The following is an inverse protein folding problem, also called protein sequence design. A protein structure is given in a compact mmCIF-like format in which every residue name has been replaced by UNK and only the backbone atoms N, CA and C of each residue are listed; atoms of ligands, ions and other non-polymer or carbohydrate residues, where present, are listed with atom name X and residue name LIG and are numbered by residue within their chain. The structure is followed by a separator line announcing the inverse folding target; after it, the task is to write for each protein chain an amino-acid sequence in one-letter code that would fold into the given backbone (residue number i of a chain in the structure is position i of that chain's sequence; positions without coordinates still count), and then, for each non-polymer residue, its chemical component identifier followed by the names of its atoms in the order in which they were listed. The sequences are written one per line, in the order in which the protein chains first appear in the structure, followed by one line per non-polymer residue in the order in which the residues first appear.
data_IF_286277255147
#
_entry.id   IF_286277255147
#
_cell.length_a   1.000
_cell.length_b   1.000
_cell.length_c   1.000
_cell.angle_alpha   90.00
_cell.angle_beta   90.00
_cell.angle_gamma   90.00
#
_symmetry.space_group_name_H-M   'P 1'
#
loop_
_entity.id
_entity.type
_entity.pdbx_description
1 polymer ?
#
# COMPACT_ATOMS: atom_id res chain seq x y z
N UNK A 1 -9.65 -12.52 18.71
CA UNK A 1 -9.14 -11.90 18.15
C UNK A 1 -8.66 -10.42 18.12
N UNK A 2 -8.05 -10.15 18.34
CA UNK A 2 -7.96 -8.48 18.10
C UNK A 2 -8.43 -7.77 16.81
N UNK A 3 -8.96 -6.58 16.95
CA UNK A 3 -9.24 -5.83 15.96
C UNK A 3 -8.27 -5.93 14.22
N UNK A 4 -8.92 -6.23 13.30
CA UNK A 4 -7.48 -6.08 12.04
C UNK A 4 -7.80 -4.77 12.17
N UNK A 5 -6.10 -3.88 12.01
CA UNK A 5 -6.49 -2.07 11.81
C UNK A 5 -6.53 -1.99 10.09
N UNK A 6 -7.00 -1.29 9.32
CA UNK A 6 -7.19 -0.49 8.14
C UNK A 6 -6.33 0.25 8.08
N UNK A 7 -5.03 0.48 7.55
CA UNK A 7 -4.71 1.78 7.05
C UNK A 7 -5.07 1.92 5.29
N UNK A 8 -5.98 2.89 5.33
CA UNK A 8 -5.92 3.62 3.59
C UNK A 8 -5.49 4.62 3.27
N UNK A 9 -4.81 4.26 2.31
CA UNK A 9 -3.26 5.07 1.68
C UNK A 9 -4.49 6.18 0.32
N UNK A 10 -4.18 7.13 0.44
CA UNK A 10 -4.34 7.63 -1.35
C UNK A 10 -2.80 8.50 -1.50
N UNK A 11 -2.65 8.54 -2.65
CA UNK A 11 -1.70 9.55 -3.62
C UNK A 11 -1.80 9.43 -5.20
N UNK A 12 -0.96 10.11 -5.85
CA UNK A 12 -1.08 10.15 -7.14
C UNK A 12 -0.70 8.39 -7.78
N UNK A 13 -1.86 8.82 -8.94
CA UNK A 13 -1.39 7.59 -9.76
C UNK A 13 -0.12 7.44 -10.75
N UNK A 14 0.81 8.69 -10.77
CA UNK A 14 1.93 9.00 -11.99
C UNK A 14 3.17 8.45 -11.62
N UNK A 15 3.26 8.36 -9.97
CA UNK A 15 5.09 7.81 -9.69
C UNK A 15 4.97 6.55 -10.26
N UNK A 16 6.44 6.04 -10.69
CA UNK A 16 6.29 4.43 -11.47
C UNK A 16 8.23 4.35 -10.51
N UNK A 17 8.20 3.01 -10.71
CA UNK A 17 9.10 2.61 -10.25
C UNK A 17 10.63 2.92 -10.36
N UNK A 18 11.72 3.19 -8.92
CA UNK A 18 12.20 4.31 -9.19
C UNK A 18 12.30 5.37 -8.63
N UNK A 19 11.05 6.19 -9.05
CA UNK A 19 10.44 7.26 -8.74
C UNK A 19 10.66 7.60 -7.28
N UNK A 20 11.03 8.65 -6.89
CA UNK A 20 10.95 9.10 -5.11
C UNK A 20 9.81 8.93 -4.24
N UNK A 21 8.50 9.06 -4.63
CA UNK A 21 7.40 8.97 -4.36
C UNK A 21 6.86 7.62 -4.60
N UNK A 22 7.27 6.88 -5.22
CA UNK A 22 6.89 5.13 -5.45
C UNK A 22 7.53 4.46 -4.50
N UNK A 23 8.98 5.17 -4.53
CA UNK A 23 10.22 4.29 -3.29
C UNK A 23 9.64 4.21 -1.88
N UNK A 24 9.25 5.88 -1.63
CA UNK A 24 8.57 6.28 -0.47
C UNK A 24 7.48 5.37 0.29
N UNK A 25 6.21 4.97 -1.08
CA UNK A 25 5.38 4.39 -0.38
C UNK A 25 5.03 3.31 -0.35
N UNK A 26 6.18 2.55 -1.30
CA UNK A 26 6.57 1.12 -1.54
C UNK A 26 7.48 0.76 0.22
N UNK A 27 8.08 1.70 0.78
CA UNK A 27 8.45 1.65 1.91
C UNK A 27 7.63 1.69 3.00
N UNK A 28 6.49 2.77 3.31
CA UNK A 28 5.52 2.74 4.09
C UNK A 28 4.59 1.14 4.14
N UNK A 29 4.43 1.22 2.70
CA UNK A 29 3.62 -0.31 2.75
C UNK A 29 4.64 -1.47 3.65
N UNK A 30 5.64 -1.65 3.20
CA UNK A 30 6.15 -2.44 4.27
C UNK A 30 6.60 -2.30 5.47
N UNK A 31 6.33 -0.88 5.77
CA UNK A 31 6.29 -0.56 7.23
C UNK A 31 5.16 -0.80 8.13
N UNK A 32 3.74 -1.04 7.63
CA UNK A 32 3.04 -1.16 8.07
C UNK A 32 2.30 -2.61 7.95
N UNK A 33 2.46 -3.53 6.89
CA UNK A 33 2.97 -4.69 7.48
C UNK A 33 3.20 -5.03 8.52
N UNK A 34 4.36 -4.82 8.03
CA UNK A 34 5.61 -5.44 9.55
C UNK A 34 5.39 -5.09 11.12
N UNK A 35 4.30 -3.80 10.97
CA UNK A 35 3.84 -3.54 12.38
C UNK A 35 1.93 -3.81 12.15
N UNK A 36 1.27 -5.04 11.43
CA UNK A 36 0.33 -5.91 11.55
C UNK A 36 -0.60 -5.40 11.02
N UNK A 37 -0.45 -4.07 10.38
CA UNK A 37 -1.73 -3.40 9.92
C UNK A 37 -2.01 -4.13 8.44
N UNK A 38 -3.51 -3.86 7.90
CA UNK A 38 -3.14 -4.18 7.14
C UNK A 38 -3.76 -3.09 6.09
N UNK A 39 -3.54 -2.42 4.57
CA UNK A 39 -2.98 -1.72 4.08
C UNK A 39 -4.25 -1.63 2.61
N UNK A 40 -5.31 -0.86 2.82
CA UNK A 40 -6.20 -0.55 1.73
C UNK A 40 -5.80 0.29 0.42
N UNK A 41 -5.89 0.64 -0.75
CA UNK A 41 -5.96 1.78 -1.46
C UNK A 41 -7.19 1.48 -2.94
N UNK A 42 -7.04 2.54 -3.63
CA UNK A 42 -7.68 2.31 -4.64
C UNK A 42 -7.29 1.05 -6.10
N UNK A 43 -6.42 0.86 -5.56
CA UNK A 43 -5.78 -0.76 -6.29
C UNK A 43 -4.99 -0.21 -7.88
N UNK A 44 -5.07 1.03 -8.23
CA UNK A 44 -4.00 1.05 -9.38
C UNK A 44 -2.92 1.68 -9.32
N UNK A 45 -2.35 2.03 -10.22
CA UNK A 45 -1.01 2.71 -10.63
C UNK A 45 -0.40 3.89 -9.38
N UNK A 46 0.31 3.47 -9.31
CA UNK A 46 1.46 5.02 -8.62
C UNK A 46 1.64 4.67 -7.33
N UNK A 47 1.20 5.54 -6.35
CA UNK A 47 0.96 5.26 -5.07
C UNK A 47 0.67 4.58 -4.14
N UNK A 48 -0.54 3.86 -5.55
CA UNK A 48 -1.83 2.63 -4.77
C UNK A 48 -1.14 1.58 -4.77
N UNK A 49 -0.30 1.39 -6.19
CA UNK A 49 0.46 0.08 -6.22
C UNK A 49 1.64 -0.11 -5.71
N UNK A 50 1.92 0.96 -5.16
CA UNK A 50 3.72 0.92 -4.55
C UNK A 50 3.32 0.20 -3.15
N UNK A 51 2.63 1.07 -2.24
CA UNK A 51 2.39 1.20 -0.98
C UNK A 51 1.70 -0.36 -0.50
N UNK A 52 0.74 -1.19 -1.77
CA UNK A 52 0.01 -2.44 -1.82
C UNK A 52 1.38 -3.59 -2.08
N UNK A 53 2.10 -3.04 -3.13
CA UNK A 53 3.18 -3.61 -3.17
C UNK A 53 4.09 -3.78 -1.97
N UNK A 54 4.78 -2.87 -1.43
CA UNK A 54 5.08 -3.20 0.01
C UNK A 54 5.18 -3.65 0.66
N UNK A 55 3.52 -3.43 1.19
CA UNK A 55 2.70 -4.29 2.27
C UNK A 55 2.74 -6.04 1.72
N UNK A 56 2.68 -6.09 0.40
CA UNK A 56 2.81 -7.36 0.13
C UNK A 56 4.17 -8.06 -0.17
N UNK A 57 4.87 -7.62 -0.19
CA UNK A 57 6.78 -7.85 0.18
C UNK A 57 6.98 -8.32 1.21
N UNK A 58 6.13 -7.72 2.26
CA UNK A 58 6.63 -7.80 3.82
C UNK A 58 5.27 -9.01 4.33
N UNK A 59 4.83 -9.53 3.60
CA UNK A 59 3.84 -10.75 3.62
C UNK A 59 1.89 -10.12 4.64
N UNK A 60 2.25 -9.03 4.02
CA UNK A 60 0.87 -8.06 4.94
C UNK A 60 -0.35 -8.19 3.78
N UNK A 61 -1.52 -7.94 4.80
CA UNK A 61 -2.69 -7.85 3.54
C UNK A 61 -2.87 -6.78 2.60
N UNK A 62 -3.36 -7.03 1.57
CA UNK A 62 -3.89 -5.38 1.09
C UNK A 62 -5.02 -5.76 0.55
N UNK A 63 -5.93 -4.56 0.58
CA UNK A 63 -7.61 -4.32 0.21
C UNK A 63 -6.94 -3.20 -1.24
N UNK A 64 -8.10 -3.77 -2.38
CA UNK A 64 -8.16 -2.66 -3.19
C UNK A 64 -9.70 -2.30 -3.57
N UNK A 65 -10.18 -0.87 -3.67
CA UNK A 65 -11.29 -0.72 -3.67
C UNK A 65 -11.13 -0.09 -4.96
N UNK A 66 -11.95 -0.63 -5.83
CA UNK A 66 -11.82 0.15 -7.24
C UNK A 66 -13.46 0.52 -7.97
N UNK A 67 -14.03 1.29 -8.39
CA UNK A 67 -15.30 1.75 -9.27
C UNK A 67 -14.59 1.14 -10.06
N UNK A 68 -15.96 -0.44 -10.33
CA UNK A 68 -15.83 -0.49 -11.44
C UNK A 68 -17.06 0.14 -12.48
#
# INVERSE_FOLDING_TARGET
MPPEIIVTVFGSSRPREGDPDYEEARVLGRALAKHGFAVCSGGYAGVMEAVSRGAKEAGGKTYGVTAA
#
